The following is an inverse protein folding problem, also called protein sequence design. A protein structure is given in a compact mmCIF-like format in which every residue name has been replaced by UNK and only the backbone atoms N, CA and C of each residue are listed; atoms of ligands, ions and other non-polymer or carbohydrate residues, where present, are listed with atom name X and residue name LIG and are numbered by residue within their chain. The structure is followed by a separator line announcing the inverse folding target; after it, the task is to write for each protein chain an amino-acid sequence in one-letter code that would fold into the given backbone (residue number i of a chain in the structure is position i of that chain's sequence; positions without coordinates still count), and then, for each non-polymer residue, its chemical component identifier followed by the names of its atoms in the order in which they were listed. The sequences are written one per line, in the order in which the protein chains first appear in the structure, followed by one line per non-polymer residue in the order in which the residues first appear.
data_IF_635681283316
#
_entry.id   IF_635681283316
#
_cell.length_a   1.000
_cell.length_b   1.000
_cell.length_c   1.000
_cell.angle_alpha   90.00
_cell.angle_beta   90.00
_cell.angle_gamma   90.00
#
_symmetry.space_group_name_H-M   'P 1'
#
loop_
_entity.id
_entity.type
_entity.pdbx_description
1 polymer ?
#
# COMPACT_ATOMS: atom_id res chain seq x y z
N UNK A 1 -0.31 -7.93 -20.08
CA UNK A 1 -1.27 -6.76 -20.01
C UNK A 1 -1.46 -5.25 -20.26
N UNK A 2 -1.04 -5.11 -21.37
CA UNK A 2 -1.37 -3.70 -22.28
C UNK A 2 -1.06 -2.89 -21.97
N UNK A 3 -0.48 -2.72 -20.17
CA UNK A 3 -0.05 -1.26 -19.42
C UNK A 3 1.17 -0.49 -20.66
N UNK A 4 1.38 0.95 -20.44
CA UNK A 4 1.99 1.43 -20.88
C UNK A 4 2.60 2.64 -19.73
N UNK A 5 3.61 2.40 -19.18
CA UNK A 5 4.02 3.30 -18.64
C UNK A 5 3.90 4.86 -18.81
N UNK A 6 3.66 5.61 -17.56
CA UNK A 6 3.51 7.27 -17.92
C UNK A 6 2.69 7.42 -18.32
N UNK A 7 2.03 6.57 -19.04
CA UNK A 7 0.51 6.87 -19.56
C UNK A 7 -0.61 6.23 -19.07
N UNK A 8 -1.08 4.76 -19.02
CA UNK A 8 -1.92 4.12 -18.49
C UNK A 8 -1.58 3.18 -16.88
N UNK A 9 -0.50 3.35 -16.47
CA UNK A 9 0.69 2.83 -15.37
C UNK A 9 1.25 4.20 -14.99
N UNK A 10 0.89 4.64 -13.79
CA UNK A 10 1.87 6.02 -13.64
C UNK A 10 2.30 6.17 -12.06
N UNK A 11 3.46 6.18 -11.77
CA UNK A 11 4.23 6.49 -10.29
C UNK A 11 3.80 7.67 -9.58
N UNK A 12 3.10 7.82 -8.32
CA UNK A 12 2.91 9.16 -7.48
C UNK A 12 3.86 8.89 -6.20
N UNK A 13 5.06 8.76 -6.49
CA UNK A 13 6.62 9.52 -5.39
C UNK A 13 6.26 10.21 -4.47
N UNK A 14 6.48 10.68 -3.46
CA UNK A 14 6.05 11.64 -2.64
C UNK A 14 7.27 11.54 -1.11
N UNK A 15 7.66 12.07 -0.48
CA UNK A 15 9.14 12.78 0.13
C UNK A 15 8.10 11.43 1.57
N UNK A 16 8.26 9.95 1.36
CA UNK A 16 8.25 9.09 2.86
C UNK A 16 8.93 9.77 3.91
N UNK A 17 9.63 10.37 4.26
CA UNK A 17 10.15 11.11 5.50
C UNK A 17 9.32 11.27 6.02
N UNK A 18 7.96 12.27 5.94
CA UNK A 18 7.42 13.39 6.04
C UNK A 18 5.85 12.37 5.93
N UNK A 19 4.86 12.98 7.15
CA UNK A 19 3.47 12.55 7.38
C UNK A 19 2.62 13.33 6.73
N UNK A 20 1.11 13.12 6.67
CA UNK A 20 -0.07 13.54 5.92
C UNK A 20 0.68 15.18 6.32
N UNK A 21 0.48 15.41 7.05
CA UNK A 21 0.53 16.94 7.56
C UNK A 21 1.30 17.83 6.45
N UNK A 22 2.71 17.31 6.44
CA UNK A 22 3.67 18.06 5.30
C UNK A 22 3.49 17.46 4.19
N UNK A 23 2.49 17.00 3.67
CA UNK A 23 2.23 16.42 2.11
C UNK A 23 1.23 16.86 1.35
N UNK A 24 0.99 17.58 1.90
CA UNK A 24 -0.25 18.64 1.49
C UNK A 24 0.08 18.77 -0.45
N UNK A 25 1.48 19.30 -0.76
CA UNK A 25 1.29 19.33 -2.36
C UNK A 25 1.16 18.63 -3.15
N UNK A 26 1.32 16.90 -2.53
CA UNK A 26 1.80 15.85 -2.91
C UNK A 26 -0.04 15.74 -3.11
N UNK A 27 -0.66 15.53 -2.60
CA UNK A 27 -1.97 15.52 -2.46
C UNK A 27 -2.74 16.24 -3.62
N UNK A 28 -2.51 17.13 -3.73
CA UNK A 28 -3.04 18.35 -4.62
C UNK A 28 -2.61 17.24 -5.85
N UNK A 29 -1.11 17.33 -6.32
CA UNK A 29 -0.34 16.80 -7.62
C UNK A 29 -1.07 15.31 -7.85
N UNK A 30 -1.40 14.81 -6.90
CA UNK A 30 -2.35 12.95 -6.51
C UNK A 30 -3.29 13.12 -7.52
N UNK A 31 -4.47 14.52 -6.82
CA UNK A 31 -5.54 14.39 -7.22
C UNK A 31 -5.33 15.18 -8.75
N UNK A 32 -4.84 15.77 -8.99
CA UNK A 32 -4.27 16.38 -10.50
C UNK A 32 -3.69 15.26 -11.59
N UNK A 33 -2.83 14.34 -11.06
CA UNK A 33 -2.56 13.28 -11.32
C UNK A 33 -3.52 12.13 -12.18
N UNK A 34 -4.64 11.39 -10.87
CA UNK A 34 -5.47 10.91 -11.50
C UNK A 34 -6.53 11.53 -12.21
N UNK A 35 -6.84 12.61 -12.02
CA UNK A 35 -7.55 13.38 -13.24
C UNK A 35 -7.44 13.46 -14.63
N UNK A 36 -5.85 13.58 -15.23
CA UNK A 36 -5.26 13.88 -16.08
C UNK A 36 -5.09 12.01 -16.68
N UNK A 37 -4.49 11.06 -15.69
CA UNK A 37 -4.43 9.82 -16.28
C UNK A 37 -5.95 9.32 -16.49
N UNK A 38 -6.98 9.81 -16.34
CA UNK A 38 -8.32 9.55 -16.32
C UNK A 38 -8.92 10.03 -18.12
N UNK A 39 -8.56 10.88 -17.79
CA UNK A 39 -8.62 11.78 -19.14
C UNK A 39 -7.87 11.20 -20.53
N UNK A 40 -6.90 11.48 -20.19
CA UNK A 40 -5.70 10.59 -21.41
C UNK A 40 -6.05 9.23 -21.21
N UNK A 41 -6.91 8.23 -20.76
CA UNK A 41 -7.04 7.08 -20.75
C UNK A 41 -8.65 6.51 -21.63
N UNK A 42 -9.50 7.32 -22.00
CA UNK A 42 -10.23 7.30 -22.19
C UNK A 42 -11.49 7.27 -21.46
N UNK A 43 -11.24 8.10 -19.72
CA UNK A 43 -12.59 8.72 -19.49
C UNK A 43 -12.27 7.23 -18.29
N UNK A 44 -11.41 6.60 -18.39
CA UNK A 44 -11.30 5.24 -17.38
C UNK A 44 -11.17 5.12 -16.06
N UNK A 45 -12.23 5.12 -15.46
CA UNK A 45 -11.66 5.71 -14.17
C UNK A 45 -10.28 4.22 -13.25
N UNK A 46 -9.65 4.95 -12.27
CA UNK A 46 -8.40 4.66 -12.00
C UNK A 46 -8.50 3.48 -10.66
N UNK A 47 -7.44 2.68 -10.97
CA UNK A 47 -7.13 1.65 -10.02
C UNK A 47 -6.01 1.96 -9.24
N UNK A 48 -6.19 2.68 -7.62
CA UNK A 48 -5.16 3.01 -7.03
C UNK A 48 -4.04 1.57 -6.07
N UNK A 49 -3.14 1.45 -6.58
CA UNK A 49 -2.54 0.52 -5.83
C UNK A 49 -1.64 0.95 -4.91
N UNK A 50 -1.57 0.79 -3.44
CA UNK A 50 -0.97 1.19 -2.24
C UNK A 50 -0.01 0.13 -1.73
N UNK A 51 1.46 0.26 -1.60
CA UNK A 51 1.96 -0.83 -0.37
C UNK A 51 2.35 -0.13 1.08
N UNK A 52 2.41 -1.10 1.55
CA UNK A 52 3.00 -0.29 3.17
C UNK A 52 2.33 0.80 3.66
N UNK A 53 2.58 2.41 4.06
CA UNK A 53 2.23 3.63 4.38
C UNK A 53 1.50 3.76 3.29
N UNK A 54 1.72 3.32 1.78
CA UNK A 54 1.05 4.19 0.81
C UNK A 54 -0.85 3.79 1.41
N UNK A 55 -1.16 2.97 1.89
CA UNK A 55 -2.20 2.46 2.18
C UNK A 55 -2.94 3.41 3.13
N UNK A 56 -2.30 4.03 4.50
CA UNK A 56 -2.76 4.94 4.80
C UNK A 56 -3.03 6.22 4.24
N UNK A 57 -2.06 6.25 3.83
CA UNK A 57 -2.17 7.60 3.10
C UNK A 57 -3.02 8.15 2.03
N UNK A 58 -3.30 6.95 1.26
CA UNK A 58 -4.46 7.14 0.10
C UNK A 58 -5.57 6.96 0.81
N UNK A 59 -6.12 6.17 1.89
CA UNK A 59 -7.03 6.81 2.60
C UNK A 59 -7.43 8.04 3.07
N UNK A 60 -6.11 8.69 3.79
CA UNK A 60 -5.88 9.95 4.08
C UNK A 60 -6.57 11.05 2.61
N UNK A 61 -5.98 10.70 1.68
CA UNK A 61 -6.38 11.68 0.59
C UNK A 61 -7.86 11.31 0.22
N UNK A 62 -7.99 9.73 -0.01
CA UNK A 62 -9.67 9.62 -0.10
C UNK A 62 -10.53 10.50 0.71
N UNK A 63 -10.62 10.21 1.86
CA UNK A 63 -11.32 10.78 3.15
C UNK A 63 -11.46 12.22 2.90
N UNK A 64 -10.49 13.23 1.84
CA UNK A 64 -10.53 14.84 1.98
C UNK A 64 -11.75 14.52 0.31
N UNK A 65 -11.36 13.53 -0.35
CA UNK A 65 -12.34 13.73 -1.40
C UNK A 65 -13.77 13.83 -1.59
N UNK A 66 -14.86 14.70 -2.27
CA UNK A 66 -16.12 14.27 -2.08
C UNK A 66 -16.67 12.83 -3.18
N UNK A 67 -18.00 12.36 -2.23
CA UNK A 67 -18.17 10.97 -2.89
C UNK A 67 -18.35 10.83 -4.17
N UNK A 68 -18.97 11.97 -5.11
CA UNK A 68 -19.02 12.14 -6.48
C UNK A 68 -17.38 12.25 -7.11
N UNK A 69 -16.80 13.24 -6.32
CA UNK A 69 -15.35 12.99 -7.10
C UNK A 69 -14.88 11.24 -7.11
N UNK A 70 -15.00 10.76 -6.07
CA UNK A 70 -14.52 9.36 -5.80
C UNK A 70 -15.35 8.12 -6.90
N UNK A 71 -16.47 8.47 -6.96
CA UNK A 71 -17.56 7.83 -8.00
C UNK A 71 -17.53 7.77 -9.06
N UNK A 72 -16.37 9.14 -9.76
CA UNK A 72 -16.41 9.23 -11.04
C UNK A 72 -14.78 9.01 -11.41
N UNK A 73 -13.46 9.17 -10.34
CA UNK A 73 -12.12 9.21 -10.71
C UNK A 73 -12.47 7.32 -10.27
N UNK A 74 -12.25 6.96 -8.88
CA UNK A 74 -11.73 5.75 -9.03
C UNK A 74 -12.87 4.08 -8.83
N UNK A 75 -11.79 3.56 -9.56
CA UNK A 75 -12.33 2.35 -9.37
C UNK A 75 -12.29 1.20 -8.05
N UNK A 76 -11.29 1.41 -8.35
CA UNK A 76 -10.92 0.53 -6.65
C UNK A 76 -9.51 1.15 -5.72
N UNK A 77 -9.57 0.77 -4.70
CA UNK A 77 -8.14 1.00 -4.24
C UNK A 77 -7.49 -0.10 -3.70
N UNK A 78 -6.14 -1.27 -4.23
CA UNK A 78 -6.00 -2.27 -3.72
C UNK A 78 -4.84 -1.97 -3.36
N UNK A 79 -4.55 -2.65 -1.85
CA UNK A 79 -3.50 -2.41 -1.21
C UNK A 79 -3.19 -3.72 -0.59
N UNK A 80 -1.29 -3.19 -0.35
CA UNK A 80 -0.85 -4.62 -0.40
C UNK A 80 0.31 -4.27 0.98
N UNK A 81 -0.17 -5.14 1.85
CA UNK A 81 0.69 -4.27 3.02
C UNK A 81 -0.02 -3.57 3.98
N UNK A 82 -1.00 -3.00 3.68
CA UNK A 82 -1.57 -1.55 4.12
C UNK A 82 -1.39 -1.34 5.91
N UNK A 83 -0.41 -0.53 6.21
CA UNK A 83 -0.02 -0.32 7.25
C UNK A 83 -1.06 0.70 8.54
N UNK A 84 -2.32 0.12 8.53
CA UNK A 84 -3.63 0.84 9.11
C UNK A 84 -3.61 1.55 10.21
N UNK A 85 -3.29 0.64 11.54
CA UNK A 85 -3.02 1.00 12.42
C UNK A 85 -1.59 1.16 13.14
N UNK A 86 -0.58 1.26 12.33
CA UNK A 86 0.78 1.33 12.64
C UNK A 86 1.07 -0.05 12.49
N UNK A 87 2.47 0.21 13.54
CA UNK A 87 3.74 -1.40 13.70
C UNK A 87 3.99 -0.82 14.95
N UNK A 88 4.02 -1.88 15.97
CA UNK A 88 5.40 -1.86 17.28
C UNK A 88 6.71 -2.17 16.47
N UNK A 89 6.53 -1.86 15.37
CA UNK A 89 8.47 -2.01 14.33
C UNK A 89 8.82 -0.32 14.51
N UNK A 90 7.76 0.62 14.41
CA UNK A 90 7.88 1.63 14.50
C UNK A 90 8.77 2.20 16.21
N UNK A 91 8.16 1.57 17.41
CA UNK A 91 8.47 1.66 18.39
C UNK A 91 10.14 0.97 18.73
N UNK A 92 10.36 -0.32 17.77
CA UNK A 92 11.85 -1.01 17.80
C UNK A 92 12.80 0.01 17.33
N UNK A 93 12.67 0.73 16.20
CA UNK A 93 13.50 1.90 15.45
C UNK A 93 13.29 2.83 16.19
N UNK A 94 12.60 3.46 17.29
CA UNK A 94 12.90 4.44 17.51
C UNK A 94 14.05 4.03 19.12
N UNK A 95 13.84 2.40 19.56
CA UNK A 95 14.72 2.24 20.42
C UNK A 95 16.12 2.10 20.06
N UNK A 96 16.47 1.09 19.19
CA UNK A 96 17.46 0.43 18.54
C UNK A 96 17.78 1.00 16.93
N UNK A 97 16.83 1.48 16.28
CA UNK A 97 16.80 1.89 14.71
C UNK A 97 16.83 -0.08 13.91
N UNK A 98 17.05 0.07 13.00
CA UNK A 98 16.62 -0.82 11.79
C UNK A 98 17.40 -0.86 10.60
N UNK A 99 18.20 -2.30 10.52
CA UNK A 99 18.66 -2.27 9.56
C UNK A 99 18.15 -2.24 8.15
N UNK A 100 17.00 -2.18 7.84
CA UNK A 100 16.36 -2.10 6.57
C UNK A 100 16.25 -3.53 5.97
N UNK A 101 16.90 -5.09 6.60
CA UNK A 101 17.31 -6.37 5.62
C UNK A 101 18.63 -5.63 4.80
N UNK A 102 19.54 -4.67 5.35
CA UNK A 102 21.04 -4.37 4.77
C UNK A 102 21.87 -4.98 5.64
N UNK A 103 22.69 -5.83 5.48
CA UNK A 103 23.50 -6.35 6.35
C UNK A 103 24.97 -5.13 6.47
N UNK A 104 24.63 -4.10 5.48
CA UNK A 104 25.86 -3.37 5.97
C UNK A 104 25.69 -1.84 6.54
N UNK A 105 24.58 -1.68 7.16
CA UNK A 105 24.06 -0.58 8.08
C UNK A 105 24.42 -0.87 9.05
N UNK A 106 24.47 -0.67 10.19
CA UNK A 106 24.26 -0.84 11.51
C UNK A 106 23.38 -0.12 11.73
N UNK A 107 22.45 -0.34 12.71
CA UNK A 107 20.88 -0.41 13.14
C UNK A 107 21.48 1.34 13.86
N UNK A 108 22.30 1.14 15.00
CA UNK A 108 22.29 2.52 15.82
C UNK A 108 22.57 4.04 15.28
N UNK A 109 23.30 3.43 13.71
CA UNK A 109 24.00 4.81 12.48
C UNK A 109 22.43 4.97 11.81
N UNK A 110 21.63 4.08 11.37
CA UNK A 110 20.73 4.25 10.79
C UNK A 110 19.44 4.86 11.78
N UNK A 111 19.33 4.51 12.80
CA UNK A 111 18.67 5.22 14.07
C UNK A 111 18.33 6.38 14.17
N UNK A 112 20.26 7.00 14.29
CA UNK A 112 19.68 8.63 13.83
C UNK A 112 19.49 9.11 12.57
N UNK A 113 19.01 8.82 11.62
CA UNK A 113 18.34 9.43 10.39
C UNK A 113 16.63 9.03 10.40
N UNK A 114 16.38 7.91 10.95
CA UNK A 114 14.93 6.85 10.53
C UNK A 114 14.29 7.54 11.75
N UNK A 115 15.04 8.12 13.31
CA UNK A 115 13.80 8.77 14.25
C UNK A 115 13.90 10.25 13.24
N UNK A 116 14.37 11.20 12.80
CA UNK A 116 13.79 12.41 12.50
C UNK A 116 13.11 12.39 11.41
N UNK A 117 12.31 11.02 10.84
CA UNK A 117 11.19 11.14 10.10
C UNK A 117 10.09 11.16 10.74
N UNK A 118 8.83 12.00 10.62
CA UNK A 118 7.73 12.41 11.34
C UNK A 118 6.82 11.35 10.44
N UNK A 119 6.97 10.64 9.30
CA UNK A 119 6.66 9.58 8.94
C UNK A 119 6.98 8.17 10.25
N UNK A 120 7.55 7.84 10.55
CA UNK A 120 7.91 6.75 11.80
C UNK A 120 6.82 7.24 12.91
N UNK A 121 6.65 8.48 12.96
CA UNK A 121 5.86 8.75 14.35
C UNK A 121 4.47 8.29 13.51
N UNK A 122 3.80 8.96 12.47
CA UNK A 122 2.81 8.62 12.08
C UNK A 122 2.34 6.86 11.98
N UNK A 123 3.38 5.62 11.54
CA UNK A 123 3.41 4.46 11.24
C UNK A 123 3.49 3.78 13.24
N UNK A 124 3.48 4.83 13.88
CA UNK A 124 3.59 4.08 15.65
C UNK A 124 1.99 3.52 15.65
N UNK A 125 1.67 2.65 16.44
CA UNK A 125 0.74 1.70 17.30
C UNK A 125 -0.65 2.46 17.54
N UNK A 126 -1.50 2.51 16.85
CA UNK A 126 -3.07 3.15 16.95
C UNK A 126 -4.06 3.18 17.94
N UNK A 127 -4.43 4.21 18.83
CA UNK A 127 -5.26 3.48 19.99
C UNK A 127 -6.56 2.91 19.42
N UNK A 128 -6.88 3.06 18.01
CA UNK A 128 -7.84 2.29 17.46
C UNK A 128 -7.69 0.84 17.58
N UNK A 129 -6.42 0.33 17.46
CA UNK A 129 -6.30 -1.11 17.20
C UNK A 129 -5.68 -1.51 18.28
N UNK A 130 -4.61 -1.01 18.71
CA UNK A 130 -4.00 -1.35 20.42
C UNK A 130 -4.94 -0.98 21.34
N UNK A 131 -5.12 -1.37 22.66
CA UNK A 131 -5.65 -0.89 24.00
C UNK A 131 -4.27 -0.09 24.83
N UNK A 132 -4.74 1.08 25.13
CA UNK A 132 -3.78 2.01 26.27
C UNK A 132 -3.15 1.29 26.92
N UNK A 133 -3.68 0.48 27.30
CA UNK A 133 -2.47 -0.31 28.56
C UNK A 133 -2.27 -1.69 28.25
N UNK A 134 -1.75 -2.20 26.50
CA UNK A 134 -1.15 -2.45 26.05
C UNK A 134 0.38 -2.67 26.52
N UNK A 135 1.36 -3.48 27.20
CA UNK A 135 2.86 -3.40 27.16
C UNK A 135 3.46 -3.27 26.04
N UNK A 136 3.85 -2.49 25.00
CA UNK A 136 4.96 -2.24 23.90
C UNK A 136 6.33 -2.31 24.94
N UNK A 137 6.68 -1.89 25.37
CA UNK A 137 8.23 -2.17 25.90
C UNK A 137 7.99 -2.26 27.10
N UNK A 138 8.94 -3.33 27.65
CA UNK A 138 8.99 -3.86 29.20
C UNK A 138 10.36 -3.87 29.31
N UNK A 139 11.00 -3.08 30.81
CA UNK A 139 11.63 -2.79 31.41
C UNK A 139 11.85 -3.65 33.21
N UNK A 140 12.66 -3.91 33.43
CA UNK A 140 12.44 -4.36 34.81
C UNK A 140 11.90 -3.05 35.75
N UNK A 141 12.11 -1.73 35.52
CA UNK A 141 11.76 -0.72 36.19
C UNK A 141 10.48 -0.30 35.88
N UNK A 142 9.81 -0.68 34.58
CA UNK A 142 8.62 0.32 34.11
C UNK A 142 8.40 -0.67 33.05
N UNK A 143 6.84 -0.76 32.72
CA UNK A 143 6.54 -0.96 31.54
C UNK A 143 5.74 0.36 30.56
N UNK A 144 5.80 0.56 29.30
CA UNK A 144 5.17 1.50 28.52
C UNK A 144 4.48 1.01 27.54
N UNK A 145 3.64 1.68 27.38
CA UNK A 145 2.21 1.45 26.64
C UNK A 145 1.82 2.33 25.79
N UNK A 146 0.73 2.87 25.02
CA UNK A 146 0.45 3.54 24.74
C UNK A 146 0.00 4.70 25.46
N UNK A 147 -0.88 5.11 26.68
CA UNK A 147 -0.71 5.82 27.71
C UNK A 147 -0.03 6.29 28.47
N UNK A 148 1.45 6.14 27.89
CA UNK A 148 2.63 6.51 28.77
C UNK A 148 3.75 6.75 27.80
N UNK A 149 3.88 6.83 26.38
CA UNK A 149 4.34 6.39 25.92
C UNK A 149 5.90 7.91 25.53
N UNK A 150 5.28 9.23 25.99
CA UNK A 150 5.98 10.00 26.18
C UNK A 150 7.13 9.71 27.03
N UNK A 151 7.25 9.09 28.25
CA UNK A 151 7.77 8.46 29.49
C UNK A 151 9.12 7.77 28.60
N UNK A 152 8.69 6.83 27.22
CA UNK A 152 9.72 6.20 26.39
C UNK A 152 10.62 7.04 26.13
N UNK A 153 9.63 8.07 25.27
CA UNK A 153 10.72 8.97 24.18
C UNK A 153 11.72 9.61 25.35
N UNK A 154 11.12 10.43 26.15
CA UNK A 154 12.13 10.84 26.99
C UNK A 154 13.22 9.69 27.63
N UNK A 155 12.98 8.50 28.01
CA UNK A 155 13.59 7.65 28.31
C UNK A 155 14.61 7.10 27.49
N UNK A 156 14.68 7.45 25.94
CA UNK A 156 15.86 7.07 24.99
C UNK A 156 15.74 8.67 24.35
N UNK A 157 16.24 9.05 25.22
CA UNK A 157 16.64 10.74 24.82
C UNK A 157 16.01 11.07 23.93
N UNK A 158 14.86 10.99 23.38
CA UNK A 158 14.57 11.65 22.13
C UNK A 158 13.29 12.26 22.30
N UNK A 159 12.32 12.98 23.32
CA UNK A 159 11.62 13.85 23.28
C UNK A 159 11.11 14.13 21.78
N UNK A 160 11.50 15.06 21.22
CA UNK A 160 10.89 14.90 19.51
C UNK A 160 9.65 14.19 18.76
N UNK A 161 10.38 12.86 19.61
CA UNK A 161 9.73 11.70 19.01
C UNK A 161 8.32 12.10 19.29
N UNK A 162 8.03 12.68 20.73
CA UNK A 162 6.45 12.59 21.12
C UNK A 162 5.89 13.73 20.59
N UNK A 163 6.50 14.89 20.24
CA UNK A 163 5.92 15.86 19.79
C UNK A 163 5.56 15.56 18.40
N UNK A 164 6.57 14.78 17.44
CA UNK A 164 6.06 14.13 16.12
C UNK A 164 4.82 13.21 15.88
N UNK A 165 4.65 12.77 17.43
CA UNK A 165 3.94 12.01 17.27
C UNK A 165 2.45 12.42 17.80
N UNK A 166 2.41 13.76 18.53
CA UNK A 166 1.57 14.52 18.63
C UNK A 166 0.83 15.25 17.60
N UNK A 167 1.81 15.90 16.58
CA UNK A 167 1.67 16.69 15.26
C UNK A 167 1.06 15.71 14.77
N UNK A 168 0.95 14.39 14.34
CA UNK A 168 0.34 13.18 12.93
C UNK A 168 -0.46 12.57 13.53
N UNK A 169 -0.88 12.54 14.43
CA UNK A 169 -1.79 11.44 15.86
C UNK A 169 -3.46 12.17 14.94
N UNK A 170 -4.03 13.16 14.56
CA UNK A 170 -5.04 13.77 14.20
C UNK A 170 -5.01 12.91 12.88
N UNK A 171 -4.07 12.47 12.05
CA UNK A 171 -4.10 12.23 10.37
C UNK A 171 -4.54 10.74 10.55
N UNK A 172 -4.26 10.11 11.55
CA UNK A 172 -4.14 8.46 11.74
C UNK A 172 -5.62 7.71 12.32
N UNK A 173 -5.94 8.78 13.29
CA UNK A 173 -7.14 8.71 13.89
C UNK A 173 -8.64 8.81 12.67
N UNK A 174 -8.83 9.39 11.97
CA UNK A 174 -9.34 9.50 10.89
C UNK A 174 -9.78 8.16 10.44
N UNK A 175 -10.28 6.71 10.53
CA UNK A 175 -10.39 5.56 10.28
C UNK A 175 -11.69 5.56 9.39
N UNK A 176 -12.32 6.40 9.25
CA UNK A 176 -13.50 6.35 8.11
C UNK A 176 -13.93 5.37 6.51
N UNK A 177 -14.11 4.60 6.51
CA UNK A 177 -13.90 4.16 5.28
C UNK A 177 -14.06 5.14 3.84
N UNK A 178 -13.11 4.43 2.87
CA UNK A 178 -12.69 5.15 2.17
C UNK A 178 -14.01 5.03 0.80
N UNK A 179 -15.22 4.49 0.86
CA UNK A 179 -16.03 5.05 0.11
C UNK A 179 -15.83 4.77 -1.19
N UNK A 180 -14.68 3.72 -1.63
CA UNK A 180 -14.48 2.65 -3.01
C UNK A 180 -14.67 1.44 -3.14
N UNK A 181 -14.42 0.73 -3.69
CA UNK A 181 -14.09 -0.59 -4.21
C UNK A 181 -12.97 -1.03 -2.97
N UNK A 182 -12.84 -2.02 -2.20
CA UNK A 182 -11.39 -1.98 -1.39
C UNK A 182 -10.62 -3.68 -1.90
N UNK A 183 -9.53 -3.66 -1.88
CA UNK A 183 -8.83 -5.12 -2.10
C UNK A 183 -8.18 -4.99 -1.38
N UNK A 184 -7.68 -5.38 -0.01
CA UNK A 184 -6.54 -5.60 1.24
C UNK A 184 -5.80 -7.39 1.02
N UNK A 185 -4.78 -6.69 0.76
CA UNK A 185 -3.96 -8.09 0.62
C UNK A 185 -2.68 -7.72 1.16
N UNK A 186 -2.59 -8.84 2.23
CA UNK A 186 -1.69 -8.75 3.28
C UNK A 186 -0.57 -10.12 3.94
N UNK A 187 0.05 -9.41 3.91
CA UNK A 187 1.27 -11.26 4.79
C UNK A 187 0.35 -11.66 6.42
N UNK A 188 0.84 -12.90 6.10
CA UNK A 188 0.45 -13.51 7.12
C UNK A 188 1.50 -14.85 7.91
N UNK A 189 1.54 -15.19 9.28
CA UNK A 189 2.39 -15.91 9.54
C UNK A 189 3.85 -16.26 9.28
N UNK A 190 4.12 -14.87 9.81
CA UNK A 190 5.45 -14.38 9.22
C UNK A 190 5.81 -13.54 10.84
N UNK A 191 6.90 -14.23 11.83
CA UNK A 191 7.31 -13.33 12.79
C UNK A 191 7.13 -12.15 12.66
N UNK A 192 6.57 -11.42 13.73
CA UNK A 192 6.66 -9.53 14.02
C UNK A 192 6.58 -9.34 15.28
N UNK A 193 7.38 -8.23 15.44
CA UNK A 193 7.77 -7.73 17.12
C UNK A 193 6.37 -7.54 17.27
N UNK A 194 5.95 -7.97 18.59
CA UNK A 194 5.10 -7.10 19.42
C UNK A 194 5.39 -6.45 20.53
N UNK A 195 6.39 -6.45 20.63
CA UNK A 195 7.04 -6.29 22.12
C UNK A 195 8.54 -5.86 21.97
N UNK A 196 8.84 -5.14 22.75
CA UNK A 196 11.00 -4.86 23.33
C UNK A 196 10.70 -5.37 25.02
N UNK A 197 11.70 -6.35 24.86
CA UNK A 197 11.66 -6.86 26.58
C UNK A 197 13.06 -6.55 26.42
N UNK A 198 13.25 -5.70 27.52
CA UNK A 198 14.61 -5.60 28.26
C UNK A 198 14.78 -6.11 29.80
N UNK A 199 15.80 -7.21 29.64
CA UNK A 199 16.31 -8.35 30.79
C UNK A 199 16.62 -7.13 31.98
N UNK A 200 16.44 -8.14 33.38
CA UNK A 200 17.28 -7.43 34.54
C UNK A 200 18.30 -7.01 34.28
N UNK A 201 19.07 -5.91 34.75
CA UNK A 201 20.24 -5.38 34.51
C UNK A 201 20.37 -4.59 32.67
N UNK A 202 19.42 -4.45 32.25
CA UNK A 202 19.40 -4.21 30.93
C UNK A 202 18.52 -2.99 30.70
N UNK A 203 18.71 -1.34 30.55
CA UNK A 203 18.00 -0.55 30.22
C UNK A 203 17.85 0.21 28.76
N UNK A 204 16.89 1.11 28.65
CA UNK A 204 16.70 1.25 27.31
C UNK A 204 17.79 1.70 26.15
N UNK A 205 18.87 2.19 26.76
CA UNK A 205 20.12 2.53 25.47
C UNK A 205 21.14 1.06 25.75
N UNK A 206 20.45 -0.30 25.68
CA UNK A 206 21.16 -1.20 25.53
C UNK A 206 19.91 -2.14 24.56
N UNK A 207 20.14 -3.73 23.94
CA UNK A 207 19.15 -3.91 23.28
C UNK A 207 18.36 -4.94 23.97
N UNK A 208 17.04 -4.68 23.44
CA UNK A 208 16.37 -5.70 23.72
C UNK A 208 15.84 -6.87 23.39
N UNK A 209 15.52 -8.00 23.84
CA UNK A 209 14.50 -9.24 23.36
C UNK A 209 13.47 -8.92 22.61
N UNK A 210 13.28 -9.20 21.19
CA UNK A 210 12.03 -8.79 20.76
C UNK A 210 10.66 -10.13 20.96
N UNK A 211 9.67 -10.04 21.47
CA UNK A 211 8.67 -10.45 21.55
C UNK A 211 7.78 -10.67 19.75
N UNK A 212 7.56 -12.00 19.41
CA UNK A 212 7.10 -11.80 18.50
C UNK A 212 5.78 -12.23 18.40
N UNK A 213 5.03 -11.76 17.54
CA UNK A 213 3.38 -12.56 17.11
C UNK A 213 2.89 -12.56 15.49
N UNK A 214 2.01 -12.94 15.12
CA UNK A 214 1.76 -12.77 13.65
C UNK A 214 1.71 -11.34 12.87
N UNK A 215 1.96 -11.24 11.49
CA UNK A 215 1.88 -10.38 10.60
C UNK A 215 2.03 -10.59 9.90
N UNK A 216 3.63 -9.49 9.04
CA UNK A 216 4.03 -9.98 7.72
C UNK A 216 5.67 -9.33 7.91
N UNK A 217 6.03 -9.75 9.20
CA UNK A 217 7.81 -9.08 9.39
C UNK A 217 8.18 -7.34 9.82
N UNK A 218 6.76 -6.99 9.37
CA UNK A 218 7.10 -5.39 9.78
C UNK A 218 5.72 -4.99 10.32
N UNK A 219 4.67 -5.38 9.83
CA UNK A 219 3.27 -5.01 10.57
C UNK A 219 2.53 -5.66 11.31
N UNK A 220 1.83 -5.92 12.09
CA UNK A 220 1.48 -6.55 13.10
C UNK A 220 -0.15 -6.93 12.35
N UNK A 221 -0.25 -8.47 12.57
CA UNK A 221 -1.71 -8.94 11.54
C UNK A 221 -3.10 -8.03 11.74
N UNK A 222 -3.10 -7.58 12.96
CA UNK A 222 -4.48 -6.85 13.64
C UNK A 222 -4.12 -5.41 12.97
N UNK A 223 -3.04 -4.95 12.38
CA UNK A 223 -3.08 -3.68 11.71
C UNK A 223 -3.20 -3.87 10.08
N UNK A 224 -2.73 -5.14 9.64
CA UNK A 224 -2.92 -5.34 8.26
C UNK A 224 -3.99 -5.61 7.81
N UNK A 225 -5.31 -6.62 8.97
CA UNK A 225 -6.13 -6.75 8.52
C UNK A 225 -7.12 -5.72 9.02
N UNK A 226 -7.25 -4.61 9.59
CA UNK A 226 -8.02 -3.29 9.95
C UNK A 226 -8.90 -2.77 8.87
N UNK A 227 -8.65 -2.94 7.59
CA UNK A 227 -9.90 -3.08 6.54
C UNK A 227 -10.63 -3.37 6.56
N UNK A 228 -11.27 -4.61 6.91
CA UNK A 228 -12.03 -5.70 7.26
C UNK A 228 -13.33 -4.77 8.07
N UNK A 229 -12.66 -3.66 8.88
CA UNK A 229 -13.63 -2.99 9.62
C UNK A 229 -14.52 -2.55 8.68
N UNK A 230 -14.35 -2.20 7.58
CA UNK A 230 -14.74 -1.33 6.50
C UNK A 230 -16.09 -2.43 5.63
N UNK A 231 -16.20 -3.35 5.93
CA UNK A 231 -17.28 -4.18 5.22
C UNK A 231 -18.48 -4.11 5.48
N UNK A 232 -19.04 -3.63 7.11
CA UNK A 232 -20.52 -2.88 6.88
C UNK A 232 -20.75 -1.25 7.26
N UNK A 233 -19.31 -0.76 6.78
CA UNK A 233 -19.67 0.68 6.70
C UNK A 233 -19.44 1.53 5.60
N UNK A 234 -19.55 0.65 4.37
CA UNK A 234 -19.67 1.52 3.32
C UNK A 234 -20.43 0.67 2.25
N UNK A 235 -21.17 1.19 0.94
CA UNK A 235 -21.87 0.54 -0.06
C UNK A 235 -21.01 -0.19 -0.57
N UNK A 236 -19.87 0.40 -1.11
CA UNK A 236 -18.73 -0.28 -1.73
C UNK A 236 -18.37 -1.76 -1.23
N UNK A 237 -17.88 -2.53 -1.80
CA UNK A 237 -17.68 -3.85 -1.39
C UNK A 237 -16.44 -3.54 -0.86
N UNK A 238 -15.55 -4.58 -0.13
CA UNK A 238 -14.50 -4.79 0.60
C UNK A 238 -13.91 -6.36 0.64
N UNK A 239 -12.97 -6.70 0.03
CA UNK A 239 -12.12 -7.84 -0.28
C UNK A 239 -10.89 -7.69 0.84
N UNK A 240 -10.80 -8.70 1.10
CA UNK A 240 -9.47 -8.57 1.57
C UNK A 240 -8.81 -10.03 1.71
N UNK A 241 -7.78 -10.26 1.38
CA UNK A 241 -6.33 -12.05 1.16
C UNK A 241 -5.56 -11.83 1.86
N UNK A 242 -5.22 -12.84 3.41
CA UNK A 242 -4.54 -13.34 3.91
C UNK A 242 -3.47 -13.75 2.76
N UNK A 243 -2.22 -13.68 2.53
CA UNK A 243 -0.74 -14.47 1.86
C UNK A 243 -0.14 -15.20 2.76
N UNK A 244 -0.56 -16.79 3.49
CA UNK A 244 0.80 -17.26 4.73
C UNK A 244 2.06 -17.17 4.19
N UNK A 245 2.65 -16.99 4.99
CA UNK A 245 4.12 -16.92 4.98
C UNK A 245 4.63 -15.66 3.85
N UNK A 246 4.48 -14.64 3.81
CA UNK A 246 4.74 -13.69 3.17
C UNK A 246 4.99 -12.66 3.82
N UNK A 247 5.87 -12.55 3.39
CA UNK A 247 6.42 -10.87 4.16
C UNK A 247 6.75 -9.65 3.80
N UNK A 248 6.39 -8.82 4.33
CA UNK A 248 6.31 -7.27 3.85
C UNK A 248 6.77 -7.13 2.95
N UNK A 249 7.84 -7.10 1.98
CA UNK A 249 8.51 -6.82 0.73
C UNK A 249 7.87 -8.46 0.15
N UNK A 250 7.68 -9.44 0.24
CA UNK A 250 7.87 -10.60 -0.86
C UNK A 250 6.09 -10.31 -0.73
N UNK A 251 5.30 -9.58 -0.77
CA UNK A 251 3.93 -9.45 -1.25
C UNK A 251 3.88 -8.72 -2.65
N UNK A 252 4.88 -7.63 -2.85
CA UNK A 252 4.95 -7.08 -4.15
C UNK A 252 5.39 -7.89 -5.18
N UNK A 253 5.80 -8.98 -4.73
CA UNK A 253 6.74 -9.80 -5.95
C UNK A 253 6.31 -11.91 -6.10
N UNK A 254 5.23 -11.82 -4.82
CA UNK A 254 4.99 -13.06 -4.82
C UNK A 254 3.85 -13.44 -5.94
N UNK A 255 3.59 -14.52 -6.34
CA UNK A 255 2.78 -15.11 -7.70
C UNK A 255 1.38 -14.94 -7.53
N UNK A 256 0.77 -15.03 -5.73
CA UNK A 256 -0.22 -15.01 -5.52
C UNK A 256 -0.87 -13.77 -5.60
N UNK A 257 -0.12 -12.12 -5.24
CA UNK A 257 -0.57 -10.95 -5.26
C UNK A 257 -0.91 -10.50 -6.87
N UNK A 258 0.61 -11.26 -7.84
CA UNK A 258 0.32 -10.60 -9.14
C UNK A 258 -0.82 -11.64 -9.58
N UNK A 259 -1.25 -12.81 -9.45
CA UNK A 259 -2.34 -13.18 -10.43
C UNK A 259 -3.35 -12.75 -9.97
N UNK A 260 -3.63 -11.90 -8.43
CA UNK A 260 -4.79 -11.47 -8.00
C UNK A 260 -4.65 -10.21 -8.66
N UNK A 261 -4.02 -9.10 -8.57
CA UNK A 261 -4.28 -8.04 -9.28
C UNK A 261 -4.12 -8.22 -10.67
N UNK A 262 -3.42 -9.20 -11.59
CA UNK A 262 -4.10 -9.39 -13.01
C UNK A 262 -5.15 -9.58 -13.03
N UNK A 263 -5.85 -10.65 -12.42
CA UNK A 263 -7.34 -10.78 -12.75
C UNK A 263 -8.11 -9.30 -12.38
N UNK A 264 -8.28 -9.17 -11.30
CA UNK A 264 -9.09 -7.28 -11.39
C UNK A 264 -8.80 -6.72 -12.61
N UNK A 265 -8.00 -6.60 -12.99
CA UNK A 265 -7.63 -6.26 -14.53
C UNK A 265 -7.89 -6.62 -15.23
N UNK A 266 -7.83 -7.94 -15.65
CA UNK A 266 -8.59 -8.89 -16.62
C UNK A 266 -10.10 -8.17 -16.66
N UNK A 267 -10.76 -8.67 -15.55
CA UNK A 267 -12.11 -8.88 -15.36
C UNK A 267 -12.61 -7.46 -16.08
N UNK A 268 -11.93 -6.04 -15.49
CA UNK A 268 -12.19 -4.76 -16.32
C UNK A 268 -12.31 -4.68 -17.79
N UNK A 269 -11.25 -5.75 -18.27
CA UNK A 269 -11.55 -5.52 -19.88
C UNK A 269 -12.83 -5.90 -20.70
N UNK A 270 -13.42 -5.43 -21.40
CA UNK A 270 -14.85 -5.80 -21.77
C UNK A 270 -14.12 -7.00 -22.24
N UNK A 271 -15.43 -8.02 -22.54
CA UNK A 271 -15.19 -9.32 -22.93
C UNK A 271 -15.96 -9.09 -24.63
N UNK A 272 -14.70 -9.23 -25.14
CA UNK A 272 -15.11 -9.34 -26.92
C UNK A 272 -16.23 -10.36 -26.90
N UNK A 273 -16.77 -10.07 -27.03
CA UNK A 273 -18.37 -10.64 -27.58
C UNK A 273 -17.83 -10.23 -28.93
N UNK A 274 -17.61 -11.82 -29.75
CA UNK A 274 -17.43 -12.20 -30.84
C UNK A 274 -18.74 -12.04 -31.38
N UNK A 275 -19.55 -11.34 -32.30
CA UNK A 275 -20.67 -11.42 -32.86
C UNK A 275 -20.86 -12.91 -33.81
N UNK A 276 -21.77 -13.23 -32.98
CA UNK A 276 -22.61 -14.68 -33.19
C UNK A 276 -22.91 -15.09 -34.66
N UNK A 277 -22.59 -14.50 -35.90
CA UNK A 277 -22.76 -14.66 -37.23
C UNK A 277 -21.96 -13.60 -38.10
N UNK A 278 -20.58 -14.14 -37.29
CA UNK A 278 -19.05 -14.37 -37.98
C UNK A 278 -18.88 -15.43 -38.90
N UNK A 279 -18.94 -15.44 -39.89
CA UNK A 279 -18.68 -16.64 -41.04
C UNK A 279 -16.94 -17.38 -41.10
N UNK A 280 -17.22 -18.08 -40.82
CA UNK A 280 -15.57 -18.92 -40.17
C UNK A 280 -14.75 -18.94 -40.94
N UNK A 281 -15.09 -18.94 -42.42
CA UNK A 281 -14.37 -19.01 -43.27
C UNK A 281 -13.29 -17.82 -43.78
N UNK A 282 -13.64 -16.65 -43.34
CA UNK A 282 -13.19 -15.52 -43.52
C UNK A 282 -12.00 -15.24 -42.68
N UNK A 283 -12.06 -15.78 -41.22
CA UNK A 283 -11.29 -15.67 -40.19
C UNK A 283 -9.97 -16.42 -40.31
N UNK A 284 -10.31 -17.71 -41.36
CA UNK A 284 -9.26 -19.05 -41.08
C UNK A 284 -8.38 -18.05 -42.28
N UNK A 285 -9.15 -17.94 -43.69
CA UNK A 285 -7.95 -16.96 -44.72
C UNK A 285 -7.26 -16.03 -44.46
N UNK A 286 -7.66 -15.20 -43.60
CA UNK A 286 -7.18 -14.14 -42.83
C UNK A 286 -5.45 -14.00 -42.05
N UNK A 287 -5.96 -15.39 -41.12
CA UNK A 287 -4.94 -15.86 -40.38
C UNK A 287 -4.13 -16.93 -41.55
N UNK A 288 -4.12 -17.47 -42.09
CA UNK A 288 -3.59 -18.15 -43.35
C UNK A 288 -2.86 -17.20 -44.14
N UNK A 289 -3.46 -15.94 -44.82
CA UNK A 289 -2.54 -14.78 -45.16
C UNK A 289 -1.96 -14.14 -44.53
N UNK A 290 -2.25 -14.12 -43.25
CA UNK A 290 -1.38 -13.43 -42.38
C UNK A 290 0.25 -14.31 -42.22
N UNK A 291 -0.38 -15.77 -41.96
CA UNK A 291 0.59 -16.74 -42.02
C UNK A 291 1.76 -16.86 -42.95
N UNK A 292 0.82 -16.57 -43.88
CA UNK A 292 1.92 -16.80 -45.38
C UNK A 292 2.73 -15.02 -45.61
N UNK A 293 2.48 -14.18 -45.21
CA UNK A 293 2.67 -12.51 -45.09
C UNK A 293 4.13 -12.70 -44.04
N UNK A 294 3.84 -13.64 -43.17
CA UNK A 294 5.11 -13.38 -42.27
C UNK A 294 6.10 -14.36 -42.82
N UNK A 295 5.79 -15.63 -43.41
CA UNK A 295 7.23 -16.02 -44.25
C UNK A 295 7.66 -15.93 -45.39
N UNK A 296 6.78 -14.48 -46.03
CA UNK A 296 7.49 -14.08 -47.59
C UNK A 296 8.59 -12.76 -47.14
N UNK A 297 8.19 -12.33 -45.78
CA UNK A 297 9.03 -11.54 -45.32
C UNK A 297 9.12 -10.14 -46.45
N UNK A 298 7.89 -9.50 -46.77
CA UNK A 298 7.66 -8.45 -47.57
C UNK A 298 6.95 -7.21 -46.71
N UNK A 299 7.64 -5.92 -46.28
CA UNK A 299 7.28 -4.91 -45.80
C UNK A 299 6.70 -3.90 -47.15
N UNK A 300 5.72 -3.59 -47.06
CA UNK A 300 5.07 -2.67 -48.18
C UNK A 300 4.16 -3.09 -49.17
N UNK A 301 2.98 -2.90 -49.25
CA UNK A 301 1.80 -2.95 -50.06
C UNK A 301 1.10 -3.69 -49.61
N UNK A 302 0.07 -2.67 -48.52
CA UNK A 302 -1.52 -3.46 -48.54
C UNK A 302 -2.72 -1.85 -47.80
N UNK A 303 -1.75 -0.87 -48.25
CA UNK A 303 -2.64 0.19 -47.70
C UNK A 303 -3.22 0.73 -48.79
N UNK A 304 -4.03 -0.09 -49.33
CA UNK A 304 -5.09 -0.02 -50.70
C UNK A 304 -5.72 -0.92 -50.85
N UNK A 305 -6.34 -1.55 -49.63
CA UNK A 305 -7.79 -2.12 -49.69
C UNK A 305 -8.77 -2.23 -48.50
N UNK A 306 -8.80 -0.74 -47.71
CA UNK A 306 -9.58 -0.37 -46.31
C UNK A 306 -10.39 0.89 -47.65
N UNK A 307 -10.60 1.32 -48.68
CA UNK A 307 -10.98 2.00 -49.06
C UNK A 307 -12.09 1.87 -50.18
N UNK A 308 -12.87 1.56 -49.17
CA UNK A 308 -14.33 1.26 -49.85
C UNK A 308 -15.60 1.09 -49.18
N UNK A 309 -16.01 2.41 -48.88
CA UNK A 309 -17.68 1.98 -49.07
C UNK A 309 -17.95 3.64 -48.17
N UNK A 310 -18.11 5.05 -48.93
CA UNK A 310 -19.13 5.69 -48.89
C UNK A 310 -20.42 5.13 -50.17
N UNK A 311 -21.71 4.52 -48.91
CA UNK A 311 -22.83 4.86 -49.47
C UNK A 311 -23.88 4.61 -47.92
#
# INVERSE_FOLDING_TARGET
MGYNRNTSIRGAPYDFRKAPNENQDYFVKLKKLIEDTYEENNNTSIMLIAHSMGGPMSLYFLNQQSQAWKDKYIKRLVTLSGAWGGSVKAIKVYAIGDDLGSYILRESVMRAEQITSPSLAFLLPSPLFWKPDEVLVQTEKKNYTLSNLEEFFIGISFPDGWEMKKDVEPFKLNFKPPGVEVHCLYGSQVDTVEKLYYKPGTWLDGYPTLLYGDGDGTVNLRSLQACQHWQSLQKQKVFYQAVPKTDHLGILYGKTTQDYIANLVKTDEPSVEIPKHYNHSILDKLLHLQRLNKLMGNSSKFDRLLNVNDV
#
